data_IF_661218102991
#
_entry.id   IF_661218102991
#
_cell.length_a   1.000
_cell.length_b   1.000
_cell.length_c   1.000
_cell.angle_alpha   90.00
_cell.angle_beta   90.00
_cell.angle_gamma   90.00
#
_symmetry.space_group_name_H-M   'P 1'
#
loop_
_entity.id
_entity.type
_entity.pdbx_description
1 polymer ?
#
# COMPACT_ATOMS: atom_id res chain seq x y z
N UNK A 1 0.06 -4.18 -11.83
CA UNK A 1 0.01 -2.07 -11.36
C UNK A 1 -0.02 -2.75 -9.62
N UNK A 2 0.96 -2.31 -9.32
CA UNK A 2 1.34 -2.29 -7.21
C UNK A 2 1.42 -1.51 -6.96
N UNK A 3 0.52 -0.32 -5.48
CA UNK A 3 0.99 0.81 -5.30
C UNK A 3 1.38 0.55 -3.73
N UNK A 4 2.80 1.43 -3.80
CA UNK A 4 3.41 1.67 -2.19
C UNK A 4 1.78 2.32 -1.27
N UNK A 5 2.49 1.89 -0.10
CA UNK A 5 1.61 2.94 1.38
C UNK A 5 1.34 4.24 0.99
N UNK A 6 2.27 5.07 0.57
CA UNK A 6 2.16 6.33 0.67
C UNK A 6 1.35 6.71 -0.85
N UNK A 7 1.09 5.83 -2.27
CA UNK A 7 0.58 5.92 -2.93
C UNK A 7 -0.96 5.31 -2.66
N UNK A 8 -1.12 4.71 -1.90
CA UNK A 8 -2.35 3.97 -1.44
C UNK A 8 -3.02 4.46 -0.35
N UNK A 9 -2.49 5.71 0.17
CA UNK A 9 -2.79 6.66 1.08
C UNK A 9 -3.42 7.64 0.35
N UNK A 10 -2.47 8.26 -0.87
CA UNK A 10 -2.75 9.34 -1.54
C UNK A 10 -4.17 8.76 -1.94
N UNK A 11 -4.89 7.54 -2.98
CA UNK A 11 -5.78 7.19 -3.41
C UNK A 11 -6.90 7.39 -2.45
N UNK A 12 -7.02 7.22 -1.15
CA UNK A 12 -8.16 7.05 -0.27
C UNK A 12 -8.12 8.18 -0.18
N UNK A 13 -7.72 9.59 -0.46
CA UNK A 13 -7.91 10.79 0.15
C UNK A 13 -7.32 10.85 2.00
N UNK A 14 -6.15 9.87 2.32
CA UNK A 14 -5.92 10.08 2.97
C UNK A 14 -4.01 10.30 3.82
N UNK A 15 -3.53 10.92 4.55
CA UNK A 15 -2.08 10.82 5.04
C UNK A 15 -1.60 9.29 5.28
N UNK A 16 -0.10 8.73 4.85
CA UNK A 16 0.17 7.43 4.88
C UNK A 16 0.10 7.23 6.70
N UNK A 17 0.76 7.98 7.44
CA UNK A 17 0.64 7.86 8.77
C UNK A 17 -0.78 7.61 9.14
N UNK A 18 -1.60 8.06 8.75
CA UNK A 18 -2.93 7.52 8.96
C UNK A 18 -3.49 6.49 8.50
N UNK A 19 -3.35 6.32 7.24
CA UNK A 19 -3.74 4.47 6.77
C UNK A 19 -2.51 3.44 7.40
N UNK A 20 -1.51 3.56 8.00
CA UNK A 20 -0.49 2.57 8.67
C UNK A 20 -1.58 2.66 9.81
N UNK A 21 -2.09 3.71 10.62
CA UNK A 21 -2.88 3.54 12.07
C UNK A 21 -3.67 2.49 11.52
N UNK A 22 -4.91 2.19 10.55
CA UNK A 22 -5.90 1.71 10.06
C UNK A 22 -5.14 0.32 10.24
N UNK A 23 -4.51 0.04 8.91
CA UNK A 23 -4.10 -1.29 8.99
C UNK A 23 -3.47 -1.63 10.16
N UNK A 24 -2.57 -1.52 10.63
CA UNK A 24 -2.51 -1.83 12.18
C UNK A 24 -3.70 -2.35 13.28
N UNK A 25 -4.58 -1.68 13.52
CA UNK A 25 -5.77 -1.57 14.00
C UNK A 25 -6.51 -2.83 13.41
N UNK A 26 -6.12 -2.91 12.15
CA UNK A 26 -7.25 -4.26 11.77
C UNK A 26 -6.15 -5.33 11.18
N UNK A 27 -5.03 -5.56 12.19
CA UNK A 27 -3.99 -6.49 12.43
C UNK A 27 -3.43 -6.93 10.74
N UNK A 28 -3.47 -5.97 10.00
CA UNK A 28 -3.23 -6.32 8.59
C UNK A 28 -1.50 -5.93 8.38
N UNK A 29 -1.18 -5.14 9.38
CA UNK A 29 0.57 -4.63 9.77
C UNK A 29 0.94 -5.14 10.58
N UNK A 30 2.07 -5.99 10.92
CA UNK A 30 2.61 -5.74 11.83
C UNK A 30 4.10 -4.76 12.65
N UNK A 31 4.33 -4.51 13.12
CA UNK A 31 5.57 -3.52 14.08
C UNK A 31 6.56 -2.52 12.97
N UNK A 32 6.75 -3.65 11.50
CA UNK A 32 7.59 -3.16 10.61
C UNK A 32 7.01 -2.67 9.30
N UNK A 33 5.75 -2.59 9.55
CA UNK A 33 4.78 -2.14 8.47
C UNK A 33 4.65 -3.08 7.40
N UNK A 34 5.04 -4.68 7.71
CA UNK A 34 4.99 -5.67 6.51
C UNK A 34 3.63 -6.37 6.77
N UNK A 35 3.12 -6.45 5.80
CA UNK A 35 1.66 -7.98 5.95
C UNK A 35 1.79 -9.03 7.11
N UNK A 36 0.88 -9.03 8.08
CA UNK A 36 0.49 -9.87 9.07
C UNK A 36 0.58 -11.09 8.89
N UNK A 37 -0.38 -11.44 7.21
CA UNK A 37 -1.09 -12.51 7.30
C UNK A 37 -1.29 -12.54 5.56
N UNK A 38 -0.36 -12.46 4.92
CA UNK A 38 -0.44 -12.29 3.68
C UNK A 38 -1.15 -13.27 2.70
N UNK A 39 -1.10 -14.80 3.14
CA UNK A 39 -1.73 -15.34 2.20
C UNK A 39 -3.54 -15.74 2.83
N UNK A 40 -3.75 -15.38 4.02
CA UNK A 40 -4.81 -15.03 5.18
C UNK A 40 -5.81 -13.75 3.89
N UNK A 41 -5.26 -12.98 4.00
CA UNK A 41 -5.64 -11.58 3.05
C UNK A 41 -5.37 -11.71 1.50
N UNK A 42 -5.39 -12.95 0.86
CA UNK A 42 -5.63 -13.20 -0.29
C UNK A 42 -4.77 -13.00 -1.49
N UNK A 43 -3.62 -12.69 -0.59
CA UNK A 43 -1.64 -11.72 -0.98
C UNK A 43 -2.18 -10.18 -1.81
N UNK A 44 -3.52 -9.49 -1.24
CA UNK A 44 -3.29 -8.24 -1.59
C UNK A 44 -2.06 -7.56 -0.84
N UNK A 45 -2.09 -7.86 -0.02
CA UNK A 45 -0.52 -7.05 0.53
C UNK A 45 0.59 -7.93 0.33
N UNK A 46 1.46 -7.60 -0.87
CA UNK A 46 3.23 -7.98 -0.64
C UNK A 46 4.15 -7.69 0.00
N UNK A 47 4.89 -7.93 0.50
CA UNK A 47 6.23 -7.73 0.62
C UNK A 47 7.14 -7.19 -0.78
N UNK A 48 7.77 -6.00 -0.98
CA UNK A 48 8.91 -5.64 -2.31
C UNK A 48 10.22 -5.60 -1.31
N UNK A 49 11.21 -6.24 -1.54
CA UNK A 49 12.56 -5.90 -1.24
C UNK A 49 13.14 -5.24 -2.68
N UNK A 50 13.48 -4.49 -1.59
CA UNK A 50 14.74 -3.56 -2.36
C UNK A 50 15.84 -3.42 -1.91
N UNK A 51 17.19 -3.07 -2.62
CA UNK A 51 18.47 -2.92 -2.73
C UNK A 51 18.49 -1.80 -2.88
N UNK A 52 20.26 -0.99 -2.30
CA UNK A 52 20.54 0.02 -2.85
C UNK A 52 22.15 0.22 -2.28
N UNK A 53 22.67 1.09 -2.63
CA UNK A 53 23.89 1.11 -2.41
C UNK A 53 24.73 2.20 -1.40
N UNK A 54 25.17 1.78 0.09
CA UNK A 54 25.34 2.91 0.71
C UNK A 54 27.09 3.60 1.03
N UNK A 55 27.80 4.50 0.04
CA UNK A 55 28.88 4.56 0.65
C UNK A 55 29.77 3.99 1.26
N UNK A 56 29.88 4.03 3.09
CA UNK A 56 30.08 3.32 3.96
C UNK A 56 29.87 2.06 4.38
N UNK A 57 28.57 1.78 4.02
CA UNK A 57 27.79 0.87 4.61
C UNK A 57 27.91 -0.73 3.76
N UNK A 58 28.08 -0.39 2.19
CA UNK A 58 28.11 -1.40 0.95
C UNK A 58 26.65 -1.43 0.51
N UNK A 59 26.46 -2.54 -0.03
CA UNK A 59 24.76 -3.03 -0.09
C UNK A 59 23.93 -2.97 0.80
N UNK A 60 22.73 -2.07 0.85
CA UNK A 60 21.68 -2.01 1.79
C UNK A 60 20.75 -2.58 1.09
N UNK A 61 19.39 -3.29 2.21
CA UNK A 61 18.15 -4.05 2.10
C UNK A 61 17.24 -3.23 2.36
N UNK A 62 15.85 -2.99 1.53
CA UNK A 62 15.05 -2.43 2.56
C UNK A 62 13.68 -3.38 1.45
N UNK A 63 12.45 -3.78 2.95
CA UNK A 63 11.12 -4.54 2.45
C UNK A 63 10.05 -3.24 2.67
N UNK A 64 8.99 -3.32 1.74
CA UNK A 64 7.80 -2.35 1.82
C UNK A 64 6.32 -3.25 1.57
N UNK A 65 5.81 -2.68 1.99
CA UNK A 65 4.16 -3.31 1.93
C UNK A 65 4.03 -2.90 0.45
N UNK A 66 3.16 -3.33 -0.44
CA UNK A 66 2.91 -3.37 -1.74
C UNK A 66 1.31 -3.44 -1.57
N UNK A 67 0.33 -2.81 -2.35
CA UNK A 67 -1.18 -2.93 -2.80
C UNK A 67 -1.21 -3.76 -4.06
N UNK A 68 -2.14 -4.76 -3.92
CA UNK A 68 -1.81 -5.34 -5.57
C UNK A 68 -3.38 -4.04 -6.09
N UNK A 69 -3.68 -3.65 -7.30
CA UNK A 69 -4.61 -3.17 -7.67
C UNK A 69 -6.08 -3.93 -7.04
N UNK A 70 -5.97 -4.99 -7.18
CA UNK A 70 -7.26 -6.11 -7.20
C UNK A 70 -7.35 -6.25 -5.92
N UNK A 71 -6.71 -5.63 -4.76
CA UNK A 71 -6.84 -5.49 -3.08
C UNK A 71 -7.07 -4.06 -3.05
N UNK A 72 -7.31 -3.09 -3.64
CA UNK A 72 -7.70 -1.99 -3.36
C UNK A 72 -9.60 -1.43 -3.10
N UNK A 73 -10.27 -2.30 -3.32
CA UNK A 73 -11.39 -2.14 -3.32
C UNK A 73 -11.66 -3.05 -1.97
N UNK A 74 -11.33 -4.06 -1.86
CA UNK A 74 -11.31 -4.91 -0.19
C UNK A 74 -10.37 -4.71 1.04
N UNK A 75 -9.23 -3.47 0.55
CA UNK A 75 -8.46 -2.50 1.69
C UNK A 75 -9.48 -2.05 2.01
N UNK A 76 -10.37 -1.01 1.33
CA UNK A 76 -11.33 0.24 1.46
C UNK A 76 -12.49 -0.48 2.46
N UNK A 77 -13.12 -1.72 1.77
CA UNK A 77 -14.47 -2.28 2.48
C UNK A 77 -13.60 -2.66 3.86
N UNK A 78 -12.47 -3.11 3.85
CA UNK A 78 -12.07 -3.38 5.54
C UNK A 78 -11.87 -1.94 6.35
N UNK A 79 -11.28 -1.20 5.57
CA UNK A 79 -10.98 0.18 6.49
C UNK A 79 -11.81 0.86 7.06
N UNK A 80 -13.41 0.81 5.81
CA UNK A 80 -14.60 1.46 5.80
C UNK A 80 -14.43 2.89 5.14
N UNK A 81 -13.68 2.44 4.34
CA UNK A 81 -13.39 3.84 3.31
C UNK A 81 -14.08 3.76 2.10
N UNK A 82 -14.20 5.05 1.55
CA UNK A 82 -15.21 5.55 0.43
C UNK A 82 -13.77 5.41 -0.57
N UNK A 83 -14.18 4.46 -2.04
CA UNK A 83 -13.33 4.41 -3.01
C UNK A 83 -13.74 6.03 -3.35
N UNK A 84 -12.66 6.60 -4.01
CA UNK A 84 -12.16 7.67 -4.71
C UNK A 84 -13.19 7.45 -6.10
N UNK A 85 -14.26 8.87 -6.35
CA UNK A 85 -14.99 8.57 -7.80
C UNK A 85 -13.98 8.42 -9.00
N UNK A 86 -13.62 7.67 -9.80
CA UNK A 86 -13.13 7.69 -10.96
C UNK A 86 -12.91 9.22 -11.75
N UNK A 87 -11.76 9.55 -11.35
CA UNK A 87 -11.47 10.85 -12.27
C UNK A 87 -12.61 10.45 -13.97
N UNK A 88 -13.19 11.47 -14.02
CA UNK A 88 -13.45 10.98 -15.36
C UNK A 88 -12.03 11.60 -16.33
N UNK A 89 -11.90 10.64 -17.37
CA UNK A 89 -10.93 10.57 -18.05
C UNK A 89 -10.91 11.82 -19.03
N UNK A 90 -10.30 13.10 -18.61
CA UNK A 90 -10.30 13.96 -19.32
C UNK A 90 -9.22 13.62 -20.45
N UNK A 91 -9.30 12.75 -21.65
CA UNK A 91 -8.48 12.90 -22.79
C UNK A 91 -9.55 13.85 -23.59
N UNK A 92 -9.74 14.83 -23.79
CA UNK A 92 -9.85 15.89 -24.70
C UNK A 92 -8.67 15.55 -26.45
N UNK A 93 -9.36 14.35 -26.75
CA UNK A 93 -8.52 13.89 -27.80
C UNK A 93 -9.12 14.94 -29.19
N UNK A 94 -8.34 15.90 -29.39
CA UNK A 94 -9.02 16.89 -30.62
C UNK A 94 -7.77 16.71 -31.95
#
# INVERSE_FOLDING_TARGET
>A
MERDLQKTAKYFGLTRPKLIALMRDKGLLNDRNLPAFPVRDREYLRIKDSNWYHEKAGMQYSQSTKVRQAGIRWLAELLGLELPAIPADNRDVA
#
